data_IF_922205296726
#
_entry.id   IF_922205296726
#
_cell.length_a   1.000
_cell.length_b   1.000
_cell.length_c   1.000
_cell.angle_alpha   90.00
_cell.angle_beta   90.00
_cell.angle_gamma   90.00
#
_symmetry.space_group_name_H-M   'P 1'
#
loop_
_entity.id
_entity.type
_entity.pdbx_description
1 polymer ?
#
# COMPACT_ATOMS: atom_id res chain seq x y z
N UNK A 1 51.73 11.05 74.78
CA UNK A 1 50.96 9.35 74.53
C UNK A 1 51.39 9.59 72.93
N UNK A 2 51.46 8.43 71.93
CA UNK A 2 51.85 8.51 70.73
C UNK A 2 50.44 8.43 69.95
N UNK A 3 51.09 8.96 68.99
CA UNK A 3 50.08 9.37 67.82
C UNK A 3 49.94 7.68 66.65
N UNK A 4 49.45 7.06 67.39
CA UNK A 4 49.82 5.57 66.84
C UNK A 4 48.35 4.59 66.71
N UNK A 5 47.35 4.94 67.73
CA UNK A 5 46.21 4.55 67.91
C UNK A 5 44.99 4.93 67.03
N UNK A 6 45.00 5.27 66.48
CA UNK A 6 43.82 6.25 65.40
C UNK A 6 43.34 5.40 64.08
N UNK A 7 44.20 4.19 63.39
CA UNK A 7 44.39 4.28 62.44
C UNK A 7 43.79 2.64 62.23
N UNK A 8 43.72 1.55 63.58
CA UNK A 8 42.63 0.83 63.14
C UNK A 8 41.19 0.94 63.45
N UNK A 9 40.76 2.11 63.92
CA UNK A 9 38.96 2.30 63.77
C UNK A 9 38.44 2.41 62.51
N UNK A 10 39.27 3.67 61.47
CA UNK A 10 38.99 4.07 60.01
C UNK A 10 38.85 2.58 59.18
N UNK A 11 39.75 1.71 59.58
CA UNK A 11 39.94 0.43 58.53
C UNK A 11 39.13 -0.60 58.46
N UNK A 12 37.83 -0.32 59.75
CA UNK A 12 36.76 -1.42 59.94
C UNK A 12 35.08 -0.77 59.31
N UNK A 13 35.06 0.79 59.22
CA UNK A 13 34.32 1.22 58.70
C UNK A 13 33.95 1.50 57.61
N UNK A 14 34.73 1.45 56.55
CA UNK A 14 34.89 1.08 55.19
C UNK A 14 34.58 -0.06 54.39
N UNK A 15 34.16 -0.86 55.32
CA UNK A 15 34.29 -2.30 54.37
C UNK A 15 32.82 -2.24 54.23
N UNK A 16 31.58 -0.90 54.56
CA UNK A 16 30.23 -1.73 54.71
C UNK A 16 29.48 -0.72 53.44
N UNK A 17 30.21 0.37 52.95
CA UNK A 17 29.75 1.30 51.90
C UNK A 17 29.60 1.04 50.56
N UNK A 18 29.88 -0.12 50.49
CA UNK A 18 29.82 -0.68 48.69
C UNK A 18 29.18 -2.00 48.33
N UNK A 19 28.15 -2.31 49.45
CA UNK A 19 26.93 -3.05 49.16
C UNK A 19 25.28 -2.50 48.65
N UNK A 20 25.28 -1.30 49.09
CA UNK A 20 23.96 -0.63 49.15
C UNK A 20 23.96 0.08 47.41
N UNK A 21 25.17 0.96 47.04
CA UNK A 21 25.14 1.68 45.76
C UNK A 21 24.91 0.76 44.39
N UNK A 22 24.74 -0.55 44.58
CA UNK A 22 24.84 -1.75 43.12
C UNK A 22 23.44 -1.48 43.32
N UNK A 23 22.70 -1.74 44.00
CA UNK A 23 21.06 -2.12 44.14
C UNK A 23 19.96 -0.70 43.20
N UNK A 24 20.17 0.65 43.80
CA UNK A 24 19.42 1.58 43.90
C UNK A 24 19.54 1.87 42.28
N UNK A 25 21.08 1.98 41.82
CA UNK A 25 21.34 2.91 40.60
C UNK A 25 20.73 1.28 39.51
N UNK A 26 20.77 0.18 40.07
CA UNK A 26 20.32 -0.88 38.73
C UNK A 26 18.47 -1.02 38.84
N UNK A 27 18.06 -0.49 39.97
CA UNK A 27 16.57 -0.74 39.89
C UNK A 27 16.12 0.43 39.42
N UNK A 28 16.44 1.99 39.35
CA UNK A 28 16.21 3.12 38.50
C UNK A 28 16.45 2.83 37.44
N UNK A 29 17.70 2.49 37.06
CA UNK A 29 18.07 1.92 35.48
C UNK A 29 16.90 0.69 34.82
N UNK A 30 16.35 0.14 35.67
CA UNK A 30 16.00 -1.19 35.28
C UNK A 30 14.05 0.02 34.92
N UNK A 31 14.14 0.31 35.56
CA UNK A 31 12.47 1.00 35.49
C UNK A 31 12.77 1.96 34.63
N UNK A 32 13.66 2.82 34.32
CA UNK A 32 13.72 3.33 32.82
C UNK A 32 14.30 2.95 31.21
N UNK A 33 14.36 1.48 31.68
CA UNK A 33 14.46 0.63 30.45
C UNK A 33 13.40 0.04 30.10
N UNK A 34 12.78 -0.57 31.21
CA UNK A 34 11.24 -1.12 30.91
C UNK A 34 10.33 0.07 30.34
N UNK A 35 10.14 1.01 31.01
CA UNK A 35 9.66 2.35 30.37
C UNK A 35 9.72 2.80 28.82
N UNK A 36 10.87 2.73 28.61
CA UNK A 36 11.74 3.27 27.18
C UNK A 36 11.34 1.65 25.98
N UNK A 37 11.28 0.58 26.54
CA UNK A 37 10.58 -0.27 25.77
C UNK A 37 9.15 -0.15 25.50
N UNK A 38 8.44 0.03 26.44
CA UNK A 38 6.73 0.08 26.83
C UNK A 38 6.36 1.20 26.13
N UNK A 39 7.12 2.47 25.76
CA UNK A 39 6.75 3.48 24.61
C UNK A 39 7.32 3.22 23.53
N UNK A 40 8.39 2.73 23.08
CA UNK A 40 8.70 2.39 22.02
C UNK A 40 7.34 1.40 21.32
N UNK A 41 7.12 0.50 22.26
CA UNK A 41 6.18 -0.65 21.76
C UNK A 41 4.68 -0.04 21.60
N UNK A 42 4.28 0.87 22.31
CA UNK A 42 3.25 2.00 22.24
C UNK A 42 3.73 2.54 20.79
N UNK A 43 4.24 3.49 20.88
CA UNK A 43 4.31 4.24 18.90
C UNK A 43 4.84 3.18 17.97
N UNK A 44 5.21 1.91 18.11
CA UNK A 44 4.52 0.83 17.06
C UNK A 44 3.04 0.52 16.93
N UNK A 45 2.47 0.66 17.90
CA UNK A 45 0.78 -0.08 18.02
C UNK A 45 0.37 1.60 17.33
N UNK A 46 0.90 2.45 17.53
CA UNK A 46 0.30 4.21 17.24
C UNK A 46 0.31 3.93 15.81
N UNK A 47 1.84 3.30 14.90
CA UNK A 47 2.23 3.66 13.78
C UNK A 47 3.44 4.80 13.59
N UNK A 48 3.17 5.50 14.97
CA UNK A 48 4.82 6.51 15.14
C UNK A 48 6.13 5.42 15.02
N UNK A 49 6.53 5.05 14.01
CA UNK A 49 7.86 4.22 13.43
C UNK A 49 9.15 5.53 14.17
N UNK A 50 8.63 6.59 14.02
CA UNK A 50 10.20 7.63 14.02
C UNK A 50 10.17 7.59 15.59
N UNK A 51 9.08 8.06 16.30
CA UNK A 51 9.14 8.02 17.98
C UNK A 51 9.64 6.72 18.21
N UNK A 52 8.81 5.75 17.71
CA UNK A 52 9.28 4.11 18.47
C UNK A 52 10.77 4.04 18.23
N UNK A 53 11.51 4.35 17.06
CA UNK A 53 12.86 4.25 17.49
C UNK A 53 13.56 4.75 18.22
N UNK A 54 13.27 6.22 18.54
CA UNK A 54 13.94 6.77 19.21
C UNK A 54 13.51 6.21 21.29
N UNK A 55 12.62 5.41 21.22
CA UNK A 55 12.45 4.90 22.13
C UNK A 55 13.20 4.04 22.68
N UNK A 56 13.52 3.36 21.60
CA UNK A 56 14.34 2.17 21.86
C UNK A 56 15.83 2.38 21.56
N UNK A 57 16.12 3.25 20.69
CA UNK A 57 17.30 3.50 21.05
C UNK A 57 17.65 4.44 22.62
N UNK A 58 16.75 4.62 23.18
CA UNK A 58 17.10 4.89 24.66
C UNK A 58 17.18 3.97 25.80
N UNK A 59 16.02 2.72 25.40
CA UNK A 59 16.28 1.53 26.18
C UNK A 59 17.52 0.84 25.72
N UNK A 60 18.15 0.92 24.50
CA UNK A 60 19.67 0.68 24.66
C UNK A 60 21.10 1.51 24.88
N UNK A 61 20.84 2.61 25.03
CA UNK A 61 21.58 3.89 26.20
C UNK A 61 21.47 3.26 27.29
N UNK A 62 20.61 2.68 28.34
CA UNK A 62 20.53 2.22 29.15
C UNK A 62 20.49 0.74 29.46
N UNK A 63 20.38 -0.24 28.73
CA UNK A 63 21.41 -1.50 28.40
C UNK A 63 21.63 -1.92 27.10
N UNK A 64 23.05 -1.25 26.75
CA UNK A 64 23.65 -1.44 25.57
C UNK A 64 23.39 -2.88 24.68
N UNK A 65 23.39 -3.96 25.62
CA UNK A 65 23.81 -5.28 25.30
C UNK A 65 22.18 -5.62 25.01
N UNK A 66 21.42 -4.94 25.57
CA UNK A 66 19.74 -5.88 25.26
C UNK A 66 19.48 -6.28 23.95
N UNK A 67 19.34 -7.86 24.00
CA UNK A 67 19.24 -8.46 22.83
C UNK A 67 17.86 -7.89 21.92
N UNK A 68 16.87 -7.72 22.96
CA UNK A 68 15.22 -7.65 22.76
C UNK A 68 15.01 -6.11 22.28
N UNK A 69 15.36 -4.91 23.08
CA UNK A 69 15.53 -3.38 22.55
C UNK A 69 16.68 -3.77 21.08
N UNK A 70 17.67 -4.49 21.12
CA UNK A 70 18.23 -4.65 19.22
C UNK A 70 17.50 -5.01 18.41
N UNK A 71 16.54 -5.85 18.79
CA UNK A 71 15.83 -6.65 17.67
C UNK A 71 14.66 -5.86 17.52
N UNK A 72 14.03 -4.79 18.57
CA UNK A 72 13.00 -4.39 18.53
C UNK A 72 13.91 -2.61 17.44
N UNK A 73 14.74 -2.26 17.64
CA UNK A 73 15.16 -1.16 16.65
C UNK A 73 15.07 -1.57 15.43
N UNK A 74 16.10 -2.91 15.62
CA UNK A 74 16.33 -3.06 14.01
C UNK A 74 15.05 -3.24 12.90
N UNK A 75 14.62 -4.36 14.09
CA UNK A 75 12.62 -4.58 13.17
C UNK A 75 12.01 -2.94 12.46
N UNK A 76 11.90 -2.55 13.76
CA UNK A 76 11.24 -0.61 13.33
C UNK A 76 11.89 -0.16 12.20
N UNK A 77 13.08 -0.09 12.12
CA UNK A 77 13.96 0.81 11.48
C UNK A 77 13.81 -0.04 9.77
N UNK A 78 13.71 -1.44 9.85
CA UNK A 78 13.43 -2.22 8.24
C UNK A 78 12.12 -2.35 8.24
N UNK A 79 11.17 -2.24 8.80
CA UNK A 79 9.57 -2.09 8.25
C UNK A 79 9.31 -0.68 8.14
N UNK A 80 9.74 0.75 8.40
CA UNK A 80 10.02 2.03 8.41
C UNK A 80 10.65 2.19 6.79
N UNK A 81 11.92 1.70 6.83
CA UNK A 81 12.19 1.33 5.15
C UNK A 81 11.34 0.90 4.27
N UNK A 82 10.75 0.14 4.64
CA UNK A 82 9.79 -1.05 3.81
C UNK A 82 8.23 0.55 3.29
N UNK A 83 8.00 0.90 4.01
CA UNK A 83 7.42 2.21 4.13
C UNK A 83 7.46 3.22 2.99
N UNK A 84 9.01 4.01 3.18
CA UNK A 84 9.52 4.63 2.21
C UNK A 84 9.97 4.34 1.34
N UNK A 85 10.01 2.98 1.20
CA UNK A 85 10.23 2.35 -0.61
C UNK A 85 9.09 1.89 -1.36
N UNK A 86 7.35 1.97 -0.44
CA UNK A 86 6.58 1.92 -1.46
C UNK A 86 6.30 3.45 -1.41
N UNK A 87 6.61 4.44 -0.67
CA UNK A 87 6.30 6.09 -1.06
C UNK A 87 7.63 6.24 -2.43
N UNK A 88 8.69 5.60 -2.90
CA UNK A 88 9.53 5.80 -4.18
C UNK A 88 9.31 4.54 -4.37
N UNK A 89 7.81 4.09 -5.02
CA UNK A 89 7.49 3.51 -5.85
C UNK A 89 8.32 1.38 -5.83
N UNK A 90 9.51 1.77 -5.16
CA UNK A 90 10.19 0.88 -5.64
C UNK A 90 9.83 -1.03 -4.61
N UNK A 91 8.85 -1.38 -4.91
CA UNK A 91 7.67 -2.08 -4.39
C UNK A 91 7.84 -3.39 -4.41
N UNK A 92 8.93 -4.20 -5.18
CA UNK A 92 10.11 -5.47 -4.82
C UNK A 92 10.85 -5.33 -3.48
N UNK A 93 11.41 -3.77 -3.71
CA UNK A 93 12.99 -4.01 -2.37
C UNK A 93 11.65 -3.38 -1.26
N UNK A 94 10.75 -2.83 -1.02
CA UNK A 94 9.80 -2.66 -0.26
C UNK A 94 9.29 -3.93 0.47
N UNK A 95 8.80 -4.80 -0.67
CA UNK A 95 8.62 -6.50 -0.64
C UNK A 95 9.10 -7.06 0.79
N UNK A 96 10.68 -7.24 -0.24
CA UNK A 96 11.78 -7.33 0.71
C UNK A 96 11.96 -6.93 2.09
N UNK A 97 11.92 -5.80 2.45
CA UNK A 97 12.21 -5.31 3.88
C UNK A 97 10.61 -6.01 4.68
N UNK A 98 9.91 -5.91 4.34
CA UNK A 98 8.31 -6.38 4.77
C UNK A 98 9.27 -8.14 5.09
N UNK A 99 9.28 -8.57 4.36
CA UNK A 99 9.60 -10.25 4.76
C UNK A 99 11.09 -10.23 5.60
N UNK A 100 11.53 -9.81 5.71
CA UNK A 100 12.36 -9.34 6.49
C UNK A 100 11.92 -9.01 7.93
N UNK A 101 11.15 -8.18 8.01
CA UNK A 101 10.57 -7.84 9.17
C UNK A 101 10.17 -9.08 10.19
N UNK A 102 8.84 -9.58 9.04
CA UNK A 102 8.44 -10.68 9.02
C UNK A 102 8.87 -12.32 9.35
N UNK A 103 10.02 -12.43 9.16
CA UNK A 103 10.92 -13.67 9.57
C UNK A 103 11.89 -13.87 10.58
N UNK A 104 11.64 -12.29 11.67
CA UNK A 104 12.31 -11.48 12.71
C UNK A 104 11.60 -12.91 13.92
N UNK A 105 12.50 -13.36 14.10
CA UNK A 105 12.52 -14.31 15.37
C UNK A 105 12.66 -13.53 16.57
N UNK A 106 11.77 -13.43 17.36
CA UNK A 106 11.60 -12.61 18.50
C UNK A 106 11.50 -11.36 18.60
N UNK A 107 10.73 -10.56 17.32
CA UNK A 107 10.31 -9.32 17.12
C UNK A 107 9.33 -9.29 17.77
N UNK A 108 8.74 -8.12 17.59
CA UNK A 108 7.40 -7.53 18.22
C UNK A 108 5.95 -8.00 16.89
N UNK A 109 5.40 -8.47 17.73
CA UNK A 109 4.42 -9.19 17.34
C UNK A 109 3.30 -8.57 16.15
N UNK A 110 3.35 -7.29 16.51
CA UNK A 110 2.43 -6.21 15.84
C UNK A 110 3.23 -5.82 14.29
N UNK A 111 4.07 -5.64 14.26
CA UNK A 111 5.09 -5.68 13.25
C UNK A 111 5.35 -6.84 12.46
N UNK A 112 5.44 -8.58 13.31
CA UNK A 112 5.42 -9.43 12.03
C UNK A 112 4.36 -9.45 11.83
N UNK A 113 3.33 -8.98 11.93
CA UNK A 113 1.93 -9.61 11.54
C UNK A 113 1.79 -8.66 10.24
N UNK A 114 1.96 -7.24 10.78
CA UNK A 114 2.12 -5.80 9.68
C UNK A 114 2.96 -6.23 8.01
N UNK A 115 3.81 -6.61 8.99
CA UNK A 115 4.83 -6.86 7.58
C UNK A 115 4.44 -7.95 6.37
N UNK A 116 4.11 -9.21 7.66
CA UNK A 116 3.19 -10.05 6.71
C UNK A 116 2.15 -9.96 5.43
N UNK A 117 1.31 -9.15 6.05
CA UNK A 117 0.35 -8.40 5.30
C UNK A 117 0.73 -7.92 4.36
N UNK A 118 1.33 -6.39 4.59
CA UNK A 118 2.54 -5.83 3.62
C UNK A 118 3.15 -6.48 2.45
N UNK A 119 3.68 -7.56 2.79
CA UNK A 119 4.69 -8.57 1.88
C UNK A 119 3.58 -9.15 0.83
N UNK A 120 2.75 -9.50 1.19
CA UNK A 120 1.04 -10.41 0.55
C UNK A 120 0.90 -9.21 -0.94
N UNK A 121 0.21 -8.56 -0.10
CA UNK A 121 -0.24 -7.02 -0.86
C UNK A 121 0.76 -6.44 -1.99
N UNK A 122 2.34 -6.24 -1.45
CA UNK A 122 3.19 -5.95 -3.06
C UNK A 122 3.54 -7.02 -3.96
N UNK A 123 3.16 -8.39 -3.14
CA UNK A 123 3.11 -9.62 -3.91
C UNK A 123 2.87 -9.57 -5.20
N UNK A 124 0.83 -9.30 -5.17
CA UNK A 124 -0.28 -8.83 -5.70
C UNK A 124 0.52 -7.67 -6.69
N UNK A 125 0.46 -7.04 -5.84
CA UNK A 125 0.62 -5.17 -6.61
C UNK A 125 1.80 -5.58 -7.84
N UNK A 126 2.91 -6.32 -7.37
CA UNK A 126 4.05 -6.16 -8.41
C UNK A 126 3.70 -6.82 -9.61
N UNK A 127 2.93 -7.88 -9.30
CA UNK A 127 2.15 -9.22 -10.42
C UNK A 127 1.18 -7.96 -11.34
N UNK A 128 0.73 -7.50 -10.45
CA UNK A 128 -0.44 -6.80 -11.28
C UNK A 128 0.06 -5.52 -12.31
N UNK A 129 0.73 -4.95 -11.58
CA UNK A 129 1.70 -3.81 -12.53
C UNK A 129 2.17 -4.25 -13.65
N UNK A 130 3.17 -5.88 -13.39
CA UNK A 130 3.58 -6.12 -14.55
C UNK A 130 2.41 -6.52 -15.58
N UNK A 131 1.69 -7.12 -15.24
CA UNK A 131 0.60 -7.30 -16.69
C UNK A 131 0.04 -6.05 -17.07
N UNK A 132 -0.24 -5.28 -16.12
CA UNK A 132 -0.49 -3.37 -17.13
C UNK A 132 0.37 -2.80 -17.80
N UNK A 133 1.54 -3.19 -17.34
CA UNK A 133 2.89 -2.82 -17.99
C UNK A 133 2.66 -3.53 -20.04
N UNK A 134 2.81 -4.30 -19.75
CA UNK A 134 2.84 -5.01 -20.88
C UNK A 134 1.35 -5.45 -21.38
N UNK A 135 0.37 -5.66 -20.71
CA UNK A 135 -0.90 -4.85 -21.95
C UNK A 135 -1.03 -3.31 -22.46
N UNK A 136 -0.30 -2.51 -21.71
CA UNK A 136 0.25 -0.69 -21.74
C UNK A 136 0.47 -0.87 -23.37
N UNK A 137 2.15 -1.70 -23.19
CA UNK A 137 3.11 -2.02 -23.59
C UNK A 137 2.32 -2.42 -25.48
N UNK A 138 1.77 -3.53 -25.16
CA UNK A 138 0.93 -3.59 -26.63
C UNK A 138 0.21 -2.40 -27.33
N UNK A 139 -0.86 -2.24 -26.21
CA UNK A 139 -1.61 -0.96 -26.67
C UNK A 139 -0.78 -0.20 -27.46
N UNK A 140 0.03 0.64 -26.82
CA UNK A 140 1.04 1.60 -27.25
C UNK A 140 1.28 0.78 -28.82
N UNK A 141 2.28 -0.16 -28.97
CA UNK A 141 2.29 -0.73 -30.47
C UNK A 141 1.28 -0.52 -31.29
N UNK A 142 0.16 -0.98 -30.52
CA UNK A 142 -0.85 -0.91 -31.98
C UNK A 142 -1.46 0.50 -32.51
N UNK A 143 -1.02 1.35 -31.15
CA UNK A 143 -1.41 2.36 -31.73
C UNK A 143 -0.51 3.36 -32.68
N UNK A 144 0.75 2.85 -32.82
CA UNK A 144 1.67 3.49 -33.59
C UNK A 144 1.61 2.70 -34.51
N UNK A 145 0.87 1.09 -34.83
CA UNK A 145 0.68 0.75 -35.87
C UNK A 145 -0.56 1.33 -36.46
N UNK A 146 -1.15 2.86 -36.03
CA UNK A 146 -2.78 2.90 -36.72
C UNK A 146 -3.92 2.23 -35.98
N UNK A 147 -3.93 0.93 -35.14
CA UNK A 147 -4.72 0.08 -34.76
C UNK A 147 -5.27 0.68 -33.67
N UNK A 148 -5.89 2.16 -33.57
CA UNK A 148 -6.66 2.50 -32.28
C UNK A 148 -7.34 1.83 -31.78
N UNK A 149 -8.51 1.24 -32.23
CA UNK A 149 -9.61 0.26 -31.83
C UNK A 149 -8.88 -0.85 -30.94
N UNK A 150 -8.16 -1.60 -32.17
CA UNK A 150 -7.57 -2.55 -30.86
C UNK A 150 -6.60 -2.15 -29.65
N UNK A 151 -5.73 -0.92 -29.80
CA UNK A 151 -5.24 -0.56 -28.68
C UNK A 151 -6.00 -0.07 -27.38
N UNK A 152 -7.80 0.66 -28.16
CA UNK A 152 -8.39 1.05 -26.89
C UNK A 152 -9.02 -0.19 -26.33
N UNK A 153 -9.17 -1.38 -27.14
CA UNK A 153 -9.41 -2.50 -26.20
C UNK A 153 -8.41 -3.25 -25.49
N UNK A 154 -7.30 -2.84 -25.72
CA UNK A 154 -6.18 -3.50 -24.66
C UNK A 154 -6.52 -2.46 -23.56
N UNK A 155 -6.47 -1.26 -23.69
CA UNK A 155 -6.49 -0.12 -22.25
C UNK A 155 -7.86 -0.37 -21.82
N UNK A 156 -8.84 -0.88 -22.28
CA UNK A 156 -10.22 -0.86 -21.46
C UNK A 156 -9.78 -1.83 -20.22
N UNK A 157 -8.93 -3.26 -20.40
CA UNK A 157 -8.79 -3.99 -19.76
C UNK A 157 -7.75 -3.13 -18.46
N UNK A 158 -7.20 -2.74 -18.64
CA UNK A 158 -6.48 -1.81 -17.78
C UNK A 158 -7.33 -1.16 -16.70
N UNK A 159 -8.02 -0.05 -17.46
CA UNK A 159 -9.15 1.02 -16.93
C UNK A 159 -9.36 0.24 -16.32
N UNK A 160 -10.64 -0.86 -16.90
CA UNK A 160 -11.51 -1.58 -16.06
C UNK A 160 -11.26 -2.43 -14.85
N UNK A 161 -10.01 -2.24 -14.29
CA UNK A 161 -9.61 -3.29 -13.39
C UNK A 161 -10.05 -2.47 -12.20
N UNK A 162 -10.41 -3.03 -11.33
CA UNK A 162 -11.56 -2.48 -9.59
C UNK A 162 -10.80 -1.36 -9.20
N UNK A 163 -9.13 -1.68 -8.93
CA UNK A 163 -8.38 -1.14 -8.02
C UNK A 163 -7.62 -0.54 -8.69
N UNK A 164 -7.76 -0.29 -10.16
CA UNK A 164 -6.41 0.70 -10.82
C UNK A 164 -6.39 1.85 -10.74
N UNK A 165 -7.43 2.73 -9.66
CA UNK A 165 -7.30 4.16 -9.23
C UNK A 165 -6.75 4.16 -7.83
N UNK A 166 -6.21 2.46 -7.15
CA UNK A 166 -4.92 2.90 -5.89
C UNK A 166 -4.03 3.31 -6.40
N UNK A 167 -3.27 3.94 -5.38
CA UNK A 167 -1.97 4.92 -5.12
C UNK A 167 -0.93 3.72 -6.47
N UNK A 168 -0.96 2.94 -5.97
CA UNK A 168 -0.07 1.95 -6.49
C UNK A 168 0.21 1.82 -8.21
N UNK A 169 -0.70 1.92 -8.99
CA UNK A 169 -1.04 2.12 -10.30
C UNK A 169 -0.96 3.46 -10.87
N UNK A 170 -1.51 4.45 -9.72
CA UNK A 170 -1.69 5.70 -10.30
C UNK A 170 -0.46 5.94 -11.93
N UNK A 171 0.87 5.60 -11.89
CA UNK A 171 1.19 6.25 -13.27
C UNK A 171 0.54 5.39 -14.62
N UNK A 172 0.58 4.18 -14.23
CA UNK A 172 0.07 3.48 -15.13
C UNK A 172 -1.12 3.83 -15.76
N UNK A 173 -2.14 4.09 -15.03
CA UNK A 173 -3.60 4.73 -14.89
C UNK A 173 -3.40 5.61 -15.84
N UNK A 174 -2.77 6.63 -15.37
CA UNK A 174 -2.55 8.04 -15.88
C UNK A 174 -1.59 7.67 -17.62
N UNK A 175 -0.76 7.06 -17.79
CA UNK A 175 -0.34 6.25 -19.02
C UNK A 175 -1.48 5.61 -20.07
N UNK A 176 -2.45 4.83 -19.47
CA UNK A 176 -3.31 4.37 -20.30
C UNK A 176 -4.56 5.33 -21.20
N UNK A 177 -4.77 6.43 -19.36
CA UNK A 177 -6.03 7.09 -20.03
C UNK A 177 -5.53 7.87 -20.75
N UNK A 178 -4.35 8.43 -20.97
CA UNK A 178 -3.75 9.58 -22.54
C UNK A 178 -3.79 8.98 -23.60
N UNK A 179 -3.22 7.76 -23.60
CA UNK A 179 -3.09 7.22 -24.60
C UNK A 179 -4.49 6.84 -25.22
N UNK A 180 -5.59 6.50 -24.63
CA UNK A 180 -6.87 6.25 -24.78
C UNK A 180 -7.48 7.48 -25.65
N UNK A 181 -7.20 8.66 -25.04
CA UNK A 181 -7.68 9.71 -25.07
C UNK A 181 -7.00 9.93 -26.70
N UNK A 182 -5.99 9.92 -26.74
CA UNK A 182 -5.34 10.59 -28.01
C UNK A 182 -5.41 9.33 -28.75
N UNK A 183 -5.95 8.18 -29.03
CA UNK A 183 -7.09 6.98 -29.79
C UNK A 183 -8.04 7.39 -30.17
N UNK A 184 -8.72 8.14 -29.19
CA UNK A 184 -10.07 8.35 -29.39
C UNK A 184 -10.07 9.93 -30.65
N UNK A 185 -9.13 10.44 -30.58
CA UNK A 185 -8.89 12.11 -31.30
C UNK A 185 -8.44 11.74 -32.47
N UNK A 186 -7.59 10.63 -32.46
CA UNK A 186 -7.36 9.89 -34.32
C UNK A 186 -8.78 9.54 -34.65
N UNK A 187 -8.95 8.59 -34.18
CA UNK A 187 -10.67 7.73 -34.75
C UNK A 187 -11.58 8.67 -34.83
N UNK A 188 -11.78 9.85 -34.04
CA UNK A 188 -12.80 10.93 -34.50
C UNK A 188 -12.55 11.72 -35.39
N UNK A 189 -11.05 11.83 -36.23
CA UNK A 189 -10.53 12.58 -37.12
C UNK A 189 -10.69 11.84 -38.22
N UNK A 190 -10.39 10.37 -38.41
CA UNK A 190 -10.99 9.07 -39.36
C UNK A 190 -12.43 9.44 -39.34
N UNK A 191 -13.12 9.77 -38.50
CA UNK A 191 -14.85 9.83 -38.82
C UNK A 191 -15.62 8.47 -38.13
N UNK A 192 -14.84 8.01 -37.25
CA UNK A 192 -15.16 6.89 -36.75
C UNK A 192 -15.92 7.40 -35.38
N UNK A 193 -17.39 7.22 -34.58
CA UNK A 193 -17.89 7.73 -33.76
C UNK A 193 -17.34 7.19 -33.05
N UNK A 194 -16.88 7.91 -31.91
CA UNK A 194 -16.10 7.37 -30.20
C UNK A 194 -16.32 7.57 -28.90
N UNK A 195 -17.30 7.66 -27.95
CA UNK A 195 -17.49 7.79 -26.74
C UNK A 195 -16.33 8.90 -26.44
N UNK A 196 -17.05 10.33 -26.16
CA UNK A 196 -15.49 11.55 -26.16
C UNK A 196 -15.43 11.41 -24.71
N UNK A 197 -13.99 11.31 -24.05
CA UNK A 197 -13.44 11.64 -23.22
C UNK A 197 -13.89 12.49 -21.62
N UNK A 198 -15.45 12.29 -21.66
CA UNK A 198 -15.69 13.30 -20.60
C UNK A 198 -15.87 12.41 -19.27
N UNK A 199 -15.86 11.61 -19.40
CA UNK A 199 -15.68 10.23 -18.24
C UNK A 199 -15.31 10.22 -16.90
N UNK A 200 -14.08 10.97 -17.24
CA UNK A 200 -13.53 11.10 -15.88
C UNK A 200 -13.58 12.16 -14.78
N UNK A 201 -14.43 13.19 -15.02
CA UNK A 201 -14.67 14.44 -14.23
C UNK A 201 -16.32 13.97 -13.81
N UNK A 202 -16.83 13.42 -14.44
CA UNK A 202 -18.26 12.72 -13.85
C UNK A 202 -18.44 12.03 -13.23
N UNK A 203 -19.52 12.15 -12.30
CA UNK A 203 -19.60 10.94 -11.06
C UNK A 203 -20.84 9.95 -12.16
N UNK A 204 -21.15 8.88 -11.28
CA UNK A 204 -22.21 8.18 -11.92
C UNK A 204 -23.75 8.67 -12.51
N UNK A 205 -24.14 9.67 -11.69
CA UNK A 205 -24.90 10.46 -11.78
C UNK A 205 -24.83 11.44 -13.18
N UNK A 206 -23.92 12.23 -12.98
CA UNK A 206 -23.77 13.22 -13.73
C UNK A 206 -23.62 12.77 -15.47
N UNK A 207 -22.71 11.38 -15.78
CA UNK A 207 -22.61 10.60 -16.75
C UNK A 207 -23.62 10.42 -17.10
N UNK A 208 -24.55 9.37 -16.22
CA UNK A 208 -26.68 9.25 -16.14
C UNK A 208 -27.09 10.30 -17.19
N UNK A 209 -27.29 11.70 -16.38
CA UNK A 209 -28.08 13.38 -16.98
C UNK A 209 -27.10 13.09 -18.27
N UNK A 210 -26.15 13.57 -18.27
CA UNK A 210 -25.33 13.84 -19.81
C UNK A 210 -26.16 13.26 -20.79
N UNK A 211 -26.52 11.64 -20.62
CA UNK A 211 -25.76 10.61 -21.23
C UNK A 211 -27.77 10.58 -22.15
N UNK A 212 -28.61 10.93 -21.10
CA UNK A 212 -29.54 10.73 -20.92
C UNK A 212 -30.44 9.17 -20.51
N UNK A 213 -29.52 8.60 -19.33
CA UNK A 213 -29.93 7.65 -18.84
C UNK A 213 -30.53 7.07 -17.64
N UNK A 214 -31.82 6.88 -17.60
CA UNK A 214 -32.25 6.74 -16.99
C UNK A 214 -32.04 5.47 -15.78
N UNK A 215 -32.62 5.71 -14.16
CA UNK A 215 -32.64 5.01 -13.30
C UNK A 215 -32.80 3.37 -13.85
N UNK A 216 -34.19 3.82 -14.21
CA UNK A 216 -34.68 2.50 -15.43
C UNK A 216 -33.75 1.73 -16.27
N UNK A 217 -33.27 2.53 -17.02
CA UNK A 217 -31.87 1.70 -17.56
C UNK A 217 -30.99 0.95 -17.60
N UNK A 218 -30.58 2.16 -16.22
CA UNK A 218 -29.66 1.37 -15.85
C UNK A 218 -29.64 0.06 -14.53
N UNK A 219 -30.84 0.07 -14.17
CA UNK A 219 -31.14 -1.19 -13.48
C UNK A 219 -31.18 -2.44 -14.73
N UNK A 220 -32.27 -2.20 -15.73
CA UNK A 220 -32.52 -3.20 -16.40
C UNK A 220 -30.70 -3.35 -17.37
N UNK A 221 -29.93 -2.61 -17.70
CA UNK A 221 -28.60 -2.87 -17.54
C UNK A 221 -27.63 -4.23 -16.68
N UNK A 222 -28.37 -3.50 -15.42
CA UNK A 222 -27.42 -4.52 -14.47
C UNK A 222 -27.88 -5.95 -14.51
N UNK A 223 -29.33 -6.20 -14.78
CA UNK A 223 -30.38 -7.57 -14.50
C UNK A 223 -29.36 -7.77 -15.87
N UNK A 224 -29.14 -7.48 -17.10
CA UNK A 224 -29.12 -8.06 -18.27
C UNK A 224 -27.68 -8.60 -18.12
N UNK A 225 -26.49 -7.86 -17.45
CA UNK A 225 -24.81 -7.98 -17.62
C UNK A 225 -25.28 -9.13 -16.47
N UNK A 226 -25.89 -9.37 -15.40
CA UNK A 226 -25.90 -10.54 -15.08
C UNK A 226 -26.56 -11.65 -15.42
N UNK A 227 -27.56 -11.88 -16.19
CA UNK A 227 -28.48 -12.62 -17.03
C UNK A 227 -27.37 -13.12 -17.86
N UNK A 228 -26.50 -12.39 -18.27
CA UNK A 228 -25.47 -13.05 -19.11
C UNK A 228 -24.03 -13.19 -18.61
N UNK A 229 -24.39 -13.29 -17.31
CA UNK A 229 -23.01 -14.03 -16.56
C UNK A 229 -21.86 -13.30 -16.04
N UNK A 230 -22.21 -11.87 -16.32
CA UNK A 230 -21.20 -10.76 -15.97
C UNK A 230 -21.40 -10.25 -14.50
N UNK A 231 -20.15 -10.58 -13.95
CA UNK A 231 -20.46 -10.39 -12.29
C UNK A 231 -20.50 -8.79 -11.97
N UNK A 232 -21.57 -8.74 -11.45
CA UNK A 232 -22.13 -7.36 -11.17
C UNK A 232 -21.72 -7.07 -10.02
N UNK A 233 -21.37 -7.85 -9.25
CA UNK A 233 -20.55 -7.11 -7.74
C UNK A 233 -19.43 -6.07 -7.83
N UNK A 234 -18.80 -6.31 -8.76
CA UNK A 234 -17.67 -6.12 -9.10
C UNK A 234 -17.63 -4.35 -10.54
N UNK A 235 -18.86 -4.11 -10.82
CA UNK A 235 -19.38 -3.33 -11.45
C UNK A 235 -19.91 -1.98 -10.69
N UNK A 236 -19.62 -1.12 -10.57
CA UNK A 236 -20.15 0.31 -10.49
C UNK A 236 -21.34 0.86 -11.03
N UNK A 237 -22.02 1.48 -10.75
CA UNK A 237 -23.03 2.74 -11.64
C UNK A 237 -22.42 3.17 -12.53
N UNK A 238 -20.95 3.75 -12.77
CA UNK A 238 -20.36 4.23 -13.72
C UNK A 238 -20.27 3.59 -15.06
N UNK A 239 -19.39 1.89 -14.66
CA UNK A 239 -18.84 1.39 -15.29
C UNK A 239 -19.98 0.56 -16.46
N UNK A 240 -21.18 0.16 -15.54
CA UNK A 240 -22.76 -0.22 -15.98
C UNK A 240 -22.81 0.87 -17.19
N UNK A 241 -22.77 2.05 -17.05
CA UNK A 241 -23.47 3.20 -17.87
C UNK A 241 -22.39 3.31 -19.16
N UNK A 242 -21.05 2.43 -19.37
CA UNK A 242 -20.14 2.46 -19.89
C UNK A 242 -20.59 1.03 -21.16
N UNK A 243 -21.35 0.30 -20.47
CA UNK A 243 -21.38 -0.39 -21.21
C UNK A 243 -22.87 -0.01 -22.13
N UNK A 244 -23.60 0.61 -20.90
CA UNK A 244 -24.57 0.80 -21.90
C UNK A 244 -24.82 1.61 -23.05
N UNK A 245 -23.50 2.66 -22.80
CA UNK A 245 -22.78 3.29 -23.88
C UNK A 245 -22.45 2.86 -25.22
N UNK A 246 -21.39 2.03 -24.94
CA UNK A 246 -20.90 1.24 -25.67
C UNK A 246 -21.88 0.37 -27.11
N UNK A 247 -22.98 -0.19 -26.21
CA UNK A 247 -23.94 -0.84 -26.46
C UNK A 247 -24.78 0.07 -27.60
N UNK A 248 -24.95 1.29 -27.21
CA UNK A 248 -25.42 2.71 -28.13
C UNK A 248 -25.01 2.67 -29.51
N UNK A 249 -23.70 3.03 -29.01
CA UNK A 249 -21.80 3.46 -29.95
C UNK A 249 -21.84 1.88 -31.28
N UNK A 250 -21.72 0.83 -30.62
CA UNK A 250 -21.78 -0.39 -31.55
C UNK A 250 -23.00 -0.42 -32.31
N UNK A 251 -24.03 0.11 -31.79
CA UNK A 251 -25.20 -0.54 -32.27
C UNK A 251 -26.20 -2.31 -31.70
N UNK A 252 -25.39 -2.69 -30.63
CA UNK A 252 -24.91 -4.10 -30.44
C UNK A 252 -25.95 -4.09 -28.75
N UNK A 253 -26.85 -5.09 -28.86
CA UNK A 253 -27.36 -5.39 -27.38
C UNK A 253 -26.00 -5.27 -26.33
N UNK A 254 -26.56 -4.97 -24.74
CA UNK A 254 -25.55 -5.16 -23.87
C UNK A 254 -25.72 -6.69 -23.29
N UNK A 255 -26.32 -7.45 -24.10
CA UNK A 255 -26.15 -9.27 -24.03
C UNK A 255 -25.07 -9.30 -25.13
N UNK A 256 -25.12 -9.25 -25.94
CA UNK A 256 -23.61 -9.42 -27.13
C UNK A 256 -22.49 -8.96 -26.79
N UNK A 257 -22.32 -7.73 -25.91
CA UNK A 257 -21.52 -7.09 -25.37
C UNK A 257 -20.75 -7.72 -24.50
N UNK A 258 -21.45 -8.43 -23.56
CA UNK A 258 -21.60 -9.25 -22.48
C UNK A 258 -20.95 -10.51 -22.81
N UNK A 259 -21.29 -11.26 -24.19
CA UNK A 259 -20.49 -12.06 -24.39
C UNK A 259 -18.46 -11.83 -24.77
N UNK A 260 -18.51 -10.88 -25.15
CA UNK A 260 -17.20 -10.32 -25.16
C UNK A 260 -16.25 -10.11 -23.81
N UNK A 261 -17.08 -9.66 -22.94
CA UNK A 261 -15.96 -9.80 -21.63
C UNK A 261 -16.18 -10.69 -20.98
N UNK A 262 -16.20 -12.10 -21.64
CA UNK A 262 -16.11 -13.10 -21.29
C UNK A 262 -14.63 -14.35 -21.70
#
# INVERSE_FOLDING_TARGET
>A
MKRWLWWTVIGLCLAFIFVGYGVTKRVETAKSYKSALELGQAYVNDGNYAAAKVSFQDALKKKPNDKTAKVYLEQTKCYEKGLDQIEDKQYSKARTSFQQVALKNYGLGILVKRASEKQMELKEVITQLKNFEQIYARADSLAKNYEYTSSNTQLAVVLGYGSIRDNYYEDIFQKAQALKRSNDAKLRALGYNVQPPVEDELNAAQLAQQNNISKEQLKQAKVELKKNGVNITDLDDKQVIKVILQARDEQKSIAELAEEYK
#
